data_IF_810395564257
#
_entry.id   IF_810395564257
#
_cell.length_a   1.000
_cell.length_b   1.000
_cell.length_c   1.000
_cell.angle_alpha   90.00
_cell.angle_beta   90.00
_cell.angle_gamma   90.00
#
_symmetry.space_group_name_H-M   'P 1'
#
loop_
_entity.id
_entity.type
_entity.pdbx_description
1 polymer ?
#
# COMPACT_ATOMS: atom_id res chain seq x y z
N UNK A 1 5.32 -4.52 -19.38
CA UNK A 1 3.57 -5.11 -18.62
C UNK A 1 2.74 -5.08 -19.47
N UNK A 2 3.01 -4.57 -21.10
CA UNK A 2 2.21 -4.40 -21.93
C UNK A 2 1.38 -5.20 -22.13
N UNK A 3 2.64 -6.66 -22.69
CA UNK A 3 1.83 -7.70 -23.12
C UNK A 3 1.51 -9.15 -21.76
N UNK A 4 0.48 -10.12 -22.33
CA UNK A 4 -0.04 -10.48 -20.93
C UNK A 4 1.25 -11.32 -20.64
N UNK A 5 1.73 -12.03 -21.42
CA UNK A 5 2.88 -13.01 -20.72
C UNK A 5 3.58 -12.62 -19.51
N UNK A 6 4.10 -11.18 -19.63
CA UNK A 6 5.15 -10.81 -19.07
C UNK A 6 4.07 -10.38 -17.36
N UNK A 7 2.62 -10.10 -17.49
CA UNK A 7 2.09 -9.49 -16.56
C UNK A 7 1.81 -11.55 -15.72
N UNK A 8 1.33 -12.22 -16.15
CA UNK A 8 1.35 -13.89 -15.95
C UNK A 8 2.97 -13.99 -15.13
N UNK A 9 3.75 -13.84 -15.77
CA UNK A 9 5.19 -14.58 -15.05
C UNK A 9 5.35 -13.28 -13.62
N UNK A 10 5.06 -12.11 -13.78
CA UNK A 10 5.10 -11.20 -12.49
C UNK A 10 4.26 -11.89 -11.97
N UNK A 11 2.63 -11.83 -11.61
CA UNK A 11 1.74 -12.38 -11.19
C UNK A 11 2.73 -14.15 -10.29
N UNK A 12 2.87 -14.73 -11.08
CA UNK A 12 3.88 -16.08 -10.85
C UNK A 12 4.85 -15.87 -9.67
N UNK A 13 5.34 -14.73 -9.92
CA UNK A 13 6.77 -14.62 -9.59
C UNK A 13 6.50 -14.11 -7.42
N UNK A 14 5.48 -13.32 -7.88
CA UNK A 14 4.94 -12.26 -6.86
C UNK A 14 4.15 -13.59 -5.71
N UNK A 15 3.11 -14.73 -6.30
CA UNK A 15 2.56 -15.57 -5.64
C UNK A 15 3.40 -16.40 -4.87
N UNK A 16 4.69 -16.52 -5.40
CA UNK A 16 5.97 -17.31 -5.01
C UNK A 16 6.18 -17.27 -3.39
N UNK A 17 6.57 -16.08 -3.45
CA UNK A 17 7.23 -15.01 -2.23
C UNK A 17 6.74 -14.38 -1.50
N UNK A 18 6.66 -12.96 -2.48
CA UNK A 18 6.02 -11.94 -1.93
C UNK A 18 4.80 -11.77 -1.37
N UNK A 19 3.75 -12.12 -1.82
CA UNK A 19 2.21 -12.58 -1.39
C UNK A 19 2.40 -13.32 -0.15
N UNK A 20 2.82 -14.25 0.05
CA UNK A 20 2.96 -14.96 1.20
C UNK A 20 3.59 -14.41 2.17
N UNK A 21 4.71 -13.78 2.17
CA UNK A 21 5.38 -12.70 3.32
C UNK A 21 3.76 -11.40 4.01
N UNK A 22 3.39 -10.78 2.66
CA UNK A 22 2.10 -9.94 3.22
C UNK A 22 0.82 -10.72 3.70
N UNK A 23 0.67 -11.79 3.14
CA UNK A 23 -0.44 -12.20 4.41
C UNK A 23 -0.02 -13.08 5.29
N UNK A 24 1.43 -13.38 5.49
CA UNK A 24 1.37 -13.77 6.75
C UNK A 24 1.92 -12.55 7.80
N UNK A 25 2.24 -11.04 7.32
CA UNK A 25 2.79 -10.32 7.93
C UNK A 25 0.50 -9.42 8.42
N UNK A 26 -0.05 -9.76 7.52
CA UNK A 26 -1.30 -9.29 7.64
C UNK A 26 -2.51 -10.21 8.85
N UNK A 27 -1.55 -11.18 8.78
CA UNK A 27 -2.11 -12.39 10.02
C UNK A 27 -1.40 -11.94 11.59
N UNK A 28 0.02 -11.20 11.27
CA UNK A 28 1.14 -11.74 12.73
C UNK A 28 0.72 -10.53 13.33
N UNK A 29 0.28 -9.18 12.10
CA UNK A 29 -0.17 -7.70 12.95
C UNK A 29 -1.80 -7.66 12.98
N UNK A 30 -2.62 -8.82 13.18
CA UNK A 30 -3.74 -8.55 13.31
C UNK A 30 -5.13 -7.55 12.60
N UNK A 31 -3.99 -7.23 11.41
CA UNK A 31 -4.83 -6.56 10.33
C UNK A 31 -6.16 -6.77 10.29
N UNK A 32 -6.37 -8.30 10.04
CA UNK A 32 -7.77 -8.97 10.09
C UNK A 32 -7.51 -9.71 11.41
N UNK A 33 -8.98 -9.42 12.21
CA UNK A 33 -10.43 -8.48 11.51
C UNK A 33 -10.11 -7.14 12.29
N UNK A 34 -8.85 -6.87 12.91
CA UNK A 34 -9.50 -5.32 13.60
C UNK A 34 -8.91 -4.19 12.86
N UNK A 35 -8.90 -3.40 11.81
CA UNK A 35 -8.88 -3.09 10.58
C UNK A 35 -9.73 -3.32 9.48
N UNK A 36 -10.07 -4.50 8.95
CA UNK A 36 -10.70 -5.26 7.74
C UNK A 36 -11.07 -6.57 8.59
N UNK A 37 -12.49 -6.43 7.97
CA UNK A 37 -12.84 -8.18 7.89
C UNK A 37 -12.38 -8.96 7.30
N UNK A 38 -11.77 -8.70 6.14
CA UNK A 38 -11.16 -9.32 5.09
C UNK A 38 -10.15 -8.92 4.57
N UNK A 39 -8.54 -9.30 4.59
CA UNK A 39 -7.99 -8.36 3.56
C UNK A 39 -6.70 -10.09 2.79
N UNK A 40 -7.45 -9.95 1.10
CA UNK A 40 -6.51 -10.93 0.27
C UNK A 40 -5.91 -10.09 -0.58
N UNK A 41 -4.55 -9.72 -0.30
CA UNK A 41 -3.77 -9.12 -1.57
C UNK A 41 -4.28 -10.02 -2.77
N UNK A 42 -3.99 -8.46 -4.25
CA UNK A 42 -4.63 -8.76 -5.40
C UNK A 42 -3.27 -8.59 -6.50
N UNK A 43 -2.78 -7.43 -5.64
CA UNK A 43 -1.22 -6.62 -6.19
C UNK A 43 -0.60 -6.48 -5.69
N UNK A 44 0.58 -6.74 -5.97
CA UNK A 44 1.82 -6.02 -5.26
C UNK A 44 1.78 -4.51 -5.45
N UNK A 45 2.36 -4.61 -3.73
CA UNK A 45 2.08 -3.35 -3.10
C UNK A 45 3.76 -2.92 -2.53
N UNK A 46 4.70 -2.16 -3.41
CA UNK A 46 5.71 -1.41 -2.14
C UNK A 46 5.67 -0.31 -1.98
N UNK A 47 5.82 -0.14 -0.35
CA UNK A 47 6.52 1.54 0.26
C UNK A 47 8.03 1.13 -0.37
N UNK A 48 8.17 2.56 -0.63
CA UNK A 48 9.32 3.20 -0.61
C UNK A 48 9.69 4.27 0.15
N UNK A 49 10.56 4.66 1.11
CA UNK A 49 10.96 5.70 1.77
C UNK A 49 11.89 6.31 0.87
N UNK A 50 12.48 7.41 0.11
CA UNK A 50 13.31 8.22 -0.49
C UNK A 50 13.67 7.40 -1.64
N UNK A 51 14.71 6.04 -2.12
CA UNK A 51 15.13 5.79 -2.63
C UNK A 51 15.09 4.03 -2.28
N UNK A 52 15.08 3.68 -0.82
CA UNK A 52 14.58 2.04 -0.34
C UNK A 52 13.05 1.61 -0.45
N UNK A 53 13.39 0.31 -1.00
CA UNK A 53 11.86 -0.40 -0.90
C UNK A 53 11.94 -0.80 0.65
N UNK A 54 10.87 -0.59 1.29
CA UNK A 54 11.08 -0.94 3.13
C UNK A 54 9.87 -2.12 2.61
N UNK A 55 10.44 -3.49 3.34
CA UNK A 55 9.96 -4.43 4.01
C UNK A 55 8.57 -4.11 5.05
N UNK A 56 7.63 -5.15 4.54
CA UNK A 56 6.11 -4.74 5.11
C UNK A 56 6.70 -5.45 7.15
N UNK A 57 5.80 -4.70 8.02
CA UNK A 57 6.47 -5.00 8.90
C UNK A 57 7.46 -4.10 9.76
N UNK A 58 8.58 -3.55 8.87
CA UNK A 58 9.75 -2.74 9.64
C UNK A 58 9.31 -1.28 10.43
N UNK A 59 9.93 -1.71 11.47
CA UNK A 59 9.78 -0.29 11.97
C UNK A 59 10.96 0.76 11.82
N UNK A 60 10.21 1.91 11.59
CA UNK A 60 10.98 3.16 11.18
C UNK A 60 11.44 4.14 11.72
N UNK A 61 12.44 4.79 11.63
CA UNK A 61 12.43 6.16 12.37
C UNK A 61 11.60 7.53 12.20
N UNK A 62 10.96 8.01 12.90
CA UNK A 62 9.91 9.38 12.77
C UNK A 62 10.69 10.66 11.57
N UNK A 63 11.98 10.39 11.27
CA UNK A 63 12.74 11.31 10.45
C UNK A 63 12.96 10.91 8.68
N UNK A 64 12.51 9.69 8.96
CA UNK A 64 12.35 9.33 7.73
C UNK A 64 10.81 9.31 7.27
N UNK A 65 9.93 8.66 8.28
CA UNK A 65 8.84 8.84 7.80
C UNK A 65 8.08 10.25 7.93
N UNK A 66 8.86 11.13 7.99
CA UNK A 66 7.89 12.56 7.87
C UNK A 66 7.63 13.20 6.47
N UNK A 67 8.42 12.28 5.38
CA UNK A 67 8.20 13.09 4.02
C UNK A 67 7.19 11.64 3.62
N UNK A 68 6.48 12.10 2.44
CA UNK A 68 5.35 11.27 2.15
C UNK A 68 6.00 10.06 1.16
N UNK A 69 5.99 9.17 1.35
CA UNK A 69 6.26 7.75 0.52
C UNK A 69 5.88 7.33 -1.19
N UNK A 70 6.67 6.93 -1.42
CA UNK A 70 6.42 6.33 -2.55
C UNK A 70 5.54 5.41 -2.79
N UNK A 71 4.73 4.89 -3.27
CA UNK A 71 4.57 3.53 -3.15
C UNK A 71 4.06 3.03 -4.76
N UNK A 72 4.75 1.63 -5.00
CA UNK A 72 4.63 1.55 -6.25
C UNK A 72 3.45 0.38 -5.84
N UNK A 73 2.85 0.22 -6.88
CA UNK A 73 1.59 -0.68 -6.95
C UNK A 73 1.41 -1.11 -8.68
N UNK A 74 1.51 -3.03 -8.23
CA UNK A 74 1.77 -3.61 -9.63
C UNK A 74 0.41 -4.49 -10.24
N UNK A 75 -0.74 -3.68 -10.52
CA UNK A 75 -1.41 -4.82 -11.43
C UNK A 75 -0.95 -5.85 -12.36
N UNK A 76 -1.86 -6.83 -12.16
CA UNK A 76 -1.35 -7.71 -12.80
C UNK A 76 -2.67 -8.41 -14.10
N UNK A 77 -3.39 -7.65 -14.28
CA UNK A 77 -4.31 -7.81 -14.98
C UNK A 77 -4.28 -6.29 -16.46
N UNK A 78 -5.03 -6.17 -17.57
CA UNK A 78 -4.90 -5.21 -18.24
C UNK A 78 -5.76 -3.91 -18.20
N UNK A 79 -5.65 -3.02 -18.51
CA UNK A 79 -6.23 -1.64 -18.37
C UNK A 79 -5.43 -0.68 -17.47
N UNK A 80 -5.84 0.19 -17.42
CA UNK A 80 -6.16 1.69 -16.57
C UNK A 80 -6.92 0.99 -15.40
N UNK A 81 -6.88 1.85 -13.98
CA UNK A 81 -7.68 1.40 -13.00
C UNK A 81 -7.74 2.89 -12.44
N UNK A 82 -8.23 3.33 -11.26
CA UNK A 82 -8.51 4.45 -10.39
C UNK A 82 -8.06 3.44 -9.67
N UNK A 83 -7.27 3.62 -8.25
CA UNK A 83 -7.26 3.60 -7.10
C UNK A 83 -7.66 4.27 -5.94
N UNK A 84 -7.71 4.09 -4.69
CA UNK A 84 -7.64 4.73 -3.27
C UNK A 84 -6.45 4.04 -2.59
N UNK A 85 -5.88 5.02 -2.20
CA UNK A 85 -5.16 4.65 -1.14
C UNK A 85 -5.17 5.47 -0.06
N UNK A 86 -4.98 4.86 1.25
CA UNK A 86 -5.23 5.41 2.56
C UNK A 86 -4.06 4.81 3.45
N UNK A 87 -3.77 5.70 4.26
CA UNK A 87 -2.31 5.25 4.98
C UNK A 87 -3.26 5.53 6.55
N UNK A 88 -3.38 4.56 7.37
CA UNK A 88 -4.10 4.23 8.61
C UNK A 88 -3.43 3.64 10.06
N UNK A 89 -3.56 4.71 11.27
CA UNK A 89 -2.74 4.22 12.44
C UNK A 89 -4.21 3.71 13.00
N UNK A 90 -4.41 2.13 13.48
CA UNK A 90 -5.30 1.91 14.21
C UNK A 90 -5.17 1.84 15.52
N UNK A 91 -3.74 2.28 16.47
CA UNK A 91 -3.34 2.05 17.24
C UNK A 91 -2.97 3.05 17.88
N UNK A 92 -4.48 4.24 17.92
CA UNK A 92 -3.93 5.98 18.44
C UNK A 92 -4.64 5.91 19.52
N UNK A 93 -3.85 5.74 21.11
CA UNK A 93 -4.40 5.40 22.34
C UNK A 93 -5.60 6.84 22.76
N UNK A 94 -6.71 6.47 23.10
CA UNK A 94 -7.76 7.21 23.90
C UNK A 94 -7.77 6.90 25.23
N UNK A 95 -7.23 7.96 25.76
CA UNK A 95 -7.08 7.77 27.18
C UNK A 95 -8.44 7.87 28.10
N UNK A 96 -9.67 8.42 27.05
CA UNK A 96 -11.09 8.73 27.78
C UNK A 96 -12.04 7.02 27.62
N UNK A 97 -11.81 6.72 26.67
CA UNK A 97 -12.20 5.47 26.82
C UNK A 97 -11.50 4.42 26.47
N UNK A 98 -10.44 4.34 27.66
CA UNK A 98 -9.37 2.89 27.86
C UNK A 98 -9.41 2.18 26.80
N UNK A 99 -9.24 2.48 25.28
CA UNK A 99 -8.95 2.29 23.97
C UNK A 99 -8.16 2.69 23.32
N UNK A 100 -8.25 1.68 22.09
CA UNK A 100 -7.22 2.39 20.91
C UNK A 100 -8.55 3.08 19.42
N UNK A 101 -8.16 4.10 18.84
CA UNK A 101 -9.09 4.78 18.11
C UNK A 101 -8.12 4.59 16.62
N UNK A 102 -9.10 5.27 15.84
CA UNK A 102 -8.30 5.13 14.41
C UNK A 102 -8.18 6.20 13.81
N UNK A 103 -6.46 6.51 13.41
CA UNK A 103 -6.49 7.82 12.63
C UNK A 103 -5.91 7.59 11.13
N UNK A 104 -6.22 8.55 10.44
CA UNK A 104 -5.90 8.44 8.65
C UNK A 104 -4.70 9.76 8.99
N UNK A 105 -3.69 9.12 8.13
CA UNK A 105 -2.71 9.87 7.97
C UNK A 105 -2.49 10.39 6.44
N UNK A 106 -3.27 9.65 5.66
CA UNK A 106 -3.01 10.03 4.65
C UNK A 106 -4.10 9.16 3.31
N UNK A 107 -4.80 10.15 2.86
CA UNK A 107 -5.97 10.01 1.91
C UNK A 107 -6.25 10.48 0.75
N UNK A 108 -5.93 9.34 -0.71
CA UNK A 108 -6.07 10.00 -1.89
C UNK A 108 -6.86 8.96 -2.56
N UNK A 109 -7.79 9.35 -3.34
CA UNK A 109 -8.74 8.98 -4.24
C UNK A 109 -8.04 9.37 -6.15
N UNK A 110 -9.37 8.18 -6.80
CA UNK A 110 -9.22 8.47 -8.40
C UNK A 110 -7.50 8.76 -8.46
N UNK A 111 -6.53 7.81 -8.37
CA UNK A 111 -5.27 7.81 -8.75
C UNK A 111 -5.14 6.67 -9.84
N UNK A 112 -5.06 7.27 -11.20
CA UNK A 112 -5.06 6.00 -12.24
C UNK A 112 -3.53 5.06 -12.13
N UNK A 113 -3.47 3.73 -12.57
CA UNK A 113 -2.58 2.88 -12.21
C UNK A 113 -3.16 2.23 -13.15
N UNK A 114 -1.56 1.65 -14.18
CA UNK A 114 -1.70 0.31 -14.87
C UNK A 114 -0.89 -0.43 -14.62
N UNK A 115 -0.83 -1.55 -15.67
CA UNK A 115 0.34 -2.36 -15.46
C UNK A 115 1.37 -1.52 -15.97
N UNK A 116 1.91 -0.70 -16.66
CA UNK A 116 2.93 -0.21 -17.63
C UNK A 116 3.87 1.06 -16.87
N UNK A 117 2.80 1.72 -15.74
CA UNK A 117 2.76 3.10 -14.86
C UNK A 117 2.07 2.86 -13.39
N UNK A 118 3.37 2.14 -12.71
CA UNK A 118 2.78 1.15 -11.25
C UNK A 118 3.08 2.28 -10.38
N UNK A 119 4.05 3.45 -10.39
CA UNK A 119 4.56 4.24 -9.61
C UNK A 119 3.45 5.44 -9.06
N UNK A 120 3.39 5.34 -7.71
CA UNK A 120 2.47 6.93 -6.91
C UNK A 120 3.34 7.33 -6.04
N UNK A 121 3.82 8.14 -6.50
CA UNK A 121 5.09 9.41 -5.95
C UNK A 121 3.91 10.33 -4.69
N UNK A 122 3.30 9.72 -3.59
CA UNK A 122 2.12 10.40 -2.67
C UNK A 122 2.13 11.82 -2.47
N UNK A 123 3.77 12.55 -2.45
CA UNK A 123 4.23 13.94 -2.11
C UNK A 123 3.63 14.41 -3.04
N UNK A 124 3.44 14.26 -4.55
CA UNK A 124 2.84 14.65 -5.89
C UNK A 124 1.76 14.75 -6.34
N UNK A 125 1.07 13.78 -5.01
CA UNK A 125 -0.58 13.77 -5.69
C UNK A 125 -1.62 15.13 -6.18
N UNK A 126 -0.67 15.66 -4.74
CA UNK A 126 -1.56 17.49 -4.84
C UNK A 126 -0.92 18.55 -5.92
N UNK A 127 -0.28 18.22 -6.78
CA UNK A 127 -0.36 19.18 -7.69
C UNK A 127 -1.08 19.39 -8.79
N UNK A 128 -2.10 18.75 -9.34
CA UNK A 128 -3.29 18.68 -10.62
C UNK A 128 -4.21 18.84 -9.68
N UNK A 129 -4.89 18.40 -8.64
CA UNK A 129 -6.16 18.53 -7.60
C UNK A 129 -6.66 19.97 -7.74
N UNK A 130 -6.62 20.33 -8.30
CA UNK A 130 -7.21 22.01 -8.78
C UNK A 130 -8.55 21.74 -9.65
N UNK A 131 -9.79 21.63 -8.54
CA UNK A 131 -11.17 21.43 -8.96
C UNK A 131 -11.64 21.84 -7.38
#
# INVERSE_FOLDING_TARGET
MSKPIYRYLAKRRWEGYNKKIMEQRISQFHITPDILPKLTPKYDVELHFRRSKIPAGKILPSNLTEVAPRLRVQPFDAGERLVTVAIVDPDVPDTESDAFSKRCHFLAANIPVSPTDPSLPLGRLNRDAHI
#
